data_IF_492498181290
#
_entry.id   IF_492498181290
#
_cell.length_a   1.000
_cell.length_b   1.000
_cell.length_c   1.000
_cell.angle_alpha   90.00
_cell.angle_beta   90.00
_cell.angle_gamma   90.00
#
_symmetry.space_group_name_H-M   'P 1'
#
loop_
_entity.id
_entity.type
_entity.pdbx_description
1 polymer ?
#
# COMPACT_ATOMS: atom_id res chain seq x y z
N UNK A 1 24.44 10.29 66.65
CA UNK A 1 22.56 10.11 65.92
C UNK A 1 23.42 9.51 64.94
N UNK A 2 23.57 8.37 64.37
CA UNK A 2 23.74 7.74 63.22
C UNK A 2 22.55 7.62 61.82
N UNK A 3 22.81 8.51 61.12
CA UNK A 3 21.88 8.93 59.86
C UNK A 3 22.50 8.24 58.33
N UNK A 4 22.69 6.50 58.50
CA UNK A 4 23.60 5.74 57.15
C UNK A 4 22.68 4.38 57.06
N UNK A 5 21.45 4.02 56.99
CA UNK A 5 21.29 2.89 56.43
C UNK A 5 20.41 3.11 55.09
N UNK A 6 19.73 4.03 54.49
CA UNK A 6 19.08 4.10 53.35
C UNK A 6 19.47 3.85 51.70
N UNK A 7 20.16 5.05 51.66
CA UNK A 7 20.95 4.89 50.44
C UNK A 7 21.74 3.62 50.02
N UNK A 8 22.47 3.23 50.72
CA UNK A 8 23.42 2.11 50.90
C UNK A 8 22.60 0.63 50.36
N UNK A 9 21.69 0.61 50.68
CA UNK A 9 20.29 -0.33 50.43
C UNK A 9 19.62 -0.37 49.25
N UNK A 10 19.38 0.73 48.35
CA UNK A 10 18.88 1.29 47.14
C UNK A 10 19.89 0.84 46.31
N UNK A 11 21.32 1.38 46.36
CA UNK A 11 22.48 0.93 45.14
C UNK A 11 23.03 -0.47 45.19
N UNK A 12 22.48 -1.06 46.26
CA UNK A 12 23.13 -2.83 46.51
C UNK A 12 21.76 -3.53 45.59
N UNK A 13 20.40 -3.13 45.70
CA UNK A 13 19.22 -3.39 45.32
C UNK A 13 19.40 -2.93 43.22
N UNK A 14 19.81 -2.05 43.41
CA UNK A 14 19.86 -1.03 41.87
C UNK A 14 20.97 -2.34 41.30
N UNK A 15 22.50 -2.58 41.93
CA UNK A 15 23.39 -3.37 41.27
C UNK A 15 22.99 -5.28 40.99
N UNK A 16 21.47 -5.72 41.98
CA UNK A 16 21.44 -6.75 41.79
C UNK A 16 20.38 -6.82 40.38
N UNK A 17 19.49 -6.15 39.87
CA UNK A 17 19.34 -5.80 38.95
C UNK A 17 19.44 -6.35 37.26
N UNK A 18 20.95 -6.22 37.17
CA UNK A 18 22.11 -6.41 36.83
C UNK A 18 22.40 -7.87 36.68
N UNK A 19 22.07 -8.72 37.56
CA UNK A 19 22.82 -10.26 37.72
C UNK A 19 21.62 -10.69 36.30
N UNK A 20 21.68 -10.46 35.48
CA UNK A 20 20.92 -11.00 33.83
C UNK A 20 21.96 -12.21 33.93
N UNK A 21 21.44 -13.38 33.38
CA UNK A 21 21.78 -14.66 33.28
C UNK A 21 22.89 -14.51 32.23
N UNK A 22 24.03 -14.62 32.44
CA UNK A 22 25.11 -15.04 31.48
C UNK A 22 25.20 -16.21 30.58
N UNK A 23 25.46 -16.40 29.37
CA UNK A 23 25.68 -17.75 28.31
C UNK A 23 26.51 -18.98 29.09
N UNK A 24 26.36 -19.97 29.41
CA UNK A 24 26.81 -20.91 30.31
C UNK A 24 27.92 -21.62 29.19
N UNK A 25 27.70 -21.78 27.69
CA UNK A 25 28.16 -22.23 26.93
C UNK A 25 29.27 -21.39 26.04
N UNK A 26 30.50 -21.98 26.05
CA UNK A 26 32.08 -21.26 25.50
C UNK A 26 31.42 -21.76 23.59
N UNK A 27 31.02 -20.18 23.56
CA UNK A 27 30.88 -19.62 22.34
C UNK A 27 31.95 -19.76 21.30
N UNK A 28 32.31 -20.63 20.02
CA UNK A 28 33.11 -20.11 19.11
C UNK A 28 32.82 -18.71 18.52
N UNK A 29 34.68 -18.15 18.58
CA UNK A 29 34.77 -17.08 18.03
C UNK A 29 34.71 -17.01 16.90
N UNK A 30 34.17 -15.56 16.33
CA UNK A 30 33.76 -15.43 14.72
C UNK A 30 34.34 -14.06 14.31
N UNK A 31 35.22 -14.55 13.09
CA UNK A 31 36.02 -13.07 12.63
C UNK A 31 35.15 -12.25 12.14
N UNK A 32 34.86 -10.94 12.71
CA UNK A 32 34.28 -10.06 12.24
C UNK A 32 33.68 -10.05 10.83
N UNK A 33 35.16 -9.73 10.00
CA UNK A 33 35.46 -9.48 8.44
C UNK A 33 34.79 -10.40 7.96
N UNK A 34 34.02 -11.71 8.67
CA UNK A 34 33.69 -13.09 7.66
C UNK A 34 31.72 -12.18 7.83
N UNK A 35 30.88 -11.76 8.89
CA UNK A 35 30.11 -11.28 9.63
C UNK A 35 29.95 -9.69 8.89
N UNK A 36 30.51 -9.33 9.06
CA UNK A 36 30.59 -8.21 8.07
C UNK A 36 29.94 -8.29 6.37
N UNK A 37 30.99 -9.01 5.31
CA UNK A 37 30.93 -9.73 4.16
C UNK A 37 29.16 -10.67 4.04
N UNK A 38 29.40 -11.50 5.58
CA UNK A 38 28.03 -11.77 5.20
C UNK A 38 26.76 -10.96 5.12
N UNK A 39 26.78 -9.67 6.27
CA UNK A 39 25.73 -8.86 6.50
C UNK A 39 25.66 -8.25 5.35
N UNK A 40 26.66 -7.82 4.29
CA UNK A 40 26.59 -7.40 3.32
C UNK A 40 25.78 -7.94 2.02
N UNK A 41 25.54 -9.26 1.93
CA UNK A 41 24.79 -10.61 1.02
C UNK A 41 23.40 -10.41 1.92
N UNK A 42 22.91 -10.44 3.24
CA UNK A 42 22.07 -10.42 3.74
C UNK A 42 21.48 -8.90 3.52
N UNK A 43 21.79 -7.58 3.06
CA UNK A 43 21.35 -6.51 2.97
C UNK A 43 21.17 -6.75 1.54
N UNK A 44 21.51 -7.20 0.37
CA UNK A 44 21.46 -7.22 -1.26
C UNK A 44 20.24 -8.30 -0.82
N UNK A 45 20.14 -9.12 -0.39
CA UNK A 45 19.39 -10.61 -0.30
C UNK A 45 17.98 -9.53 -0.41
N UNK A 46 18.06 -8.71 0.96
CA UNK A 46 16.53 -7.99 1.36
C UNK A 46 16.12 -7.25 1.00
N UNK A 47 17.09 -6.51 -0.14
CA UNK A 47 16.76 -5.50 -1.23
C UNK A 47 15.91 -6.31 -2.43
N UNK A 48 16.48 -7.26 -2.77
CA UNK A 48 16.10 -8.23 -3.66
C UNK A 48 14.55 -8.51 -3.58
N UNK A 49 14.58 -9.01 -2.11
CA UNK A 49 13.12 -9.24 -1.37
C UNK A 49 12.04 -8.19 -1.27
N UNK A 50 12.77 -7.58 -0.57
CA UNK A 50 11.64 -5.84 -1.04
C UNK A 50 11.61 -5.68 -2.47
N UNK A 51 12.23 -5.52 -2.91
CA UNK A 51 12.10 -5.34 -4.28
C UNK A 51 10.72 -6.10 -5.20
N UNK A 52 11.06 -7.45 -5.28
CA UNK A 52 9.98 -8.45 -5.80
C UNK A 52 8.41 -8.16 -5.25
N UNK A 53 8.36 -8.00 -4.14
CA UNK A 53 7.33 -7.89 -3.46
C UNK A 53 6.33 -6.57 -3.97
N UNK A 54 7.32 -5.54 -4.01
CA UNK A 54 6.84 -4.25 -4.18
C UNK A 54 6.37 -4.09 -6.14
N UNK A 55 7.31 -4.80 -6.63
CA UNK A 55 7.14 -5.25 -7.95
C UNK A 55 5.69 -5.67 -7.97
N UNK A 56 5.55 -6.84 -7.66
CA UNK A 56 4.34 -7.73 -7.57
C UNK A 56 3.53 -7.03 -7.42
N UNK A 57 3.16 -5.87 -6.18
CA UNK A 57 2.08 -5.21 -5.86
C UNK A 57 1.91 -4.71 -6.82
N UNK A 58 2.65 -3.53 -7.87
CA UNK A 58 2.67 -3.06 -8.62
C UNK A 58 2.52 -4.18 -9.63
N UNK A 59 2.80 -4.33 -10.92
CA UNK A 59 2.13 -4.98 -11.43
C UNK A 59 0.79 -5.66 -11.24
N UNK A 60 0.11 -5.79 -10.08
CA UNK A 60 -1.35 -6.28 -9.63
C UNK A 60 -1.99 -5.15 -9.48
N UNK A 61 -1.70 -3.95 -9.20
CA UNK A 61 -2.64 -2.69 -8.65
C UNK A 61 -2.71 -1.83 -9.99
N UNK A 62 -1.63 -1.71 -10.65
CA UNK A 62 -1.67 -0.78 -12.12
C UNK A 62 -2.50 -1.09 -12.86
N UNK A 63 -2.87 -2.19 -13.33
CA UNK A 63 -4.44 -2.93 -14.35
C UNK A 63 -5.80 -2.73 -13.43
N UNK A 64 -5.48 -2.72 -12.01
CA UNK A 64 -6.84 -1.96 -11.44
C UNK A 64 -7.31 -0.85 -11.18
N UNK A 65 -6.36 -0.20 -11.18
CA UNK A 65 -6.07 1.66 -11.42
C UNK A 65 -6.76 2.16 -12.49
N UNK A 66 -6.17 1.57 -13.94
CA UNK A 66 -6.05 1.77 -14.87
C UNK A 66 -7.66 1.66 -15.50
N UNK A 67 -8.01 0.10 -14.96
CA UNK A 67 -9.48 -0.51 -15.81
C UNK A 67 -10.31 -0.07 -14.66
N UNK A 68 -10.29 0.30 -13.80
CA UNK A 68 -10.82 0.65 -12.51
C UNK A 68 -11.28 2.57 -12.49
N UNK A 69 -10.83 3.29 -13.58
CA UNK A 69 -11.22 5.03 -13.59
C UNK A 69 -12.43 5.22 -14.07
N UNK A 70 -13.25 4.82 -14.31
CA UNK A 70 -14.74 4.77 -14.14
C UNK A 70 -15.84 4.72 -13.32
N UNK A 71 -14.86 3.80 -12.27
CA UNK A 71 -15.49 3.62 -11.21
C UNK A 71 -14.59 4.86 -9.87
N UNK A 72 -13.80 5.53 -10.14
CA UNK A 72 -12.92 6.91 -9.59
C UNK A 72 -13.61 7.99 -9.50
N UNK A 73 -14.15 8.45 -10.55
CA UNK A 73 -15.17 9.78 -10.90
C UNK A 73 -14.27 10.50 -11.18
N UNK A 74 -14.27 11.71 -10.33
CA UNK A 74 -12.75 13.02 -10.83
C UNK A 74 -11.59 12.57 -10.31
N UNK A 75 -12.01 11.15 -10.09
CA UNK A 75 -10.17 11.25 -9.42
C UNK A 75 -9.55 10.13 -10.20
N UNK A 76 -8.71 10.88 -11.40
CA UNK A 76 -8.43 9.94 -12.47
C UNK A 76 -7.15 11.08 -12.24
N UNK A 77 -5.77 10.41 -12.91
CA UNK A 77 -4.56 11.01 -13.57
C UNK A 77 -3.63 10.37 -14.45
N UNK A 78 -2.62 10.55 -14.68
CA UNK A 78 -2.13 10.43 -15.60
C UNK A 78 -0.56 9.78 -15.24
N UNK A 79 -0.27 8.30 -16.23
CA UNK A 79 0.60 7.19 -15.41
C UNK A 79 1.51 6.91 -16.78
N UNK A 80 3.02 6.43 -16.87
CA UNK A 80 3.29 5.61 -17.84
C UNK A 80 3.75 4.13 -17.43
N UNK A 81 3.67 3.32 -16.03
CA UNK A 81 3.98 2.12 -15.75
C UNK A 81 5.36 1.83 -15.75
N UNK A 82 6.34 3.33 -15.47
CA UNK A 82 7.63 2.37 -14.98
C UNK A 82 8.16 2.87 -14.05
N UNK A 83 8.58 1.85 -12.75
CA UNK A 83 9.75 2.71 -11.60
C UNK A 83 10.92 3.44 -12.28
N UNK A 84 11.40 3.92 -11.51
CA UNK A 84 12.33 5.60 -11.63
C UNK A 84 13.35 4.78 -10.27
N UNK A 85 14.43 5.32 -10.39
CA UNK A 85 15.39 5.45 -8.89
C UNK A 85 16.39 6.14 -8.87
N UNK A 86 16.97 6.55 -7.82
CA UNK A 86 18.31 6.87 -8.25
C UNK A 86 18.67 7.05 -6.79
N UNK A 87 19.97 6.55 -6.38
CA UNK A 87 20.83 6.58 -5.11
C UNK A 87 20.47 7.78 -4.12
N UNK A 88 20.39 8.81 -4.34
CA UNK A 88 20.00 9.99 -3.41
C UNK A 88 18.77 9.76 -2.57
N UNK A 89 17.88 8.88 -3.27
CA UNK A 89 16.54 8.76 -2.50
C UNK A 89 16.58 7.37 -1.06
N UNK A 90 18.18 6.63 -1.55
CA UNK A 90 18.28 5.55 -0.44
C UNK A 90 18.79 6.29 0.46
N UNK A 91 18.45 5.31 1.96
CA UNK A 91 19.63 6.21 3.19
C UNK A 91 20.65 5.37 2.79
N UNK A 92 21.91 6.37 3.45
CA UNK A 92 23.04 5.93 3.48
C UNK A 92 23.55 4.59 3.93
N UNK A 93 23.02 3.60 5.18
CA UNK A 93 23.19 2.43 4.86
C UNK A 93 22.78 1.48 4.24
N UNK A 94 22.13 1.73 3.21
CA UNK A 94 21.89 0.78 2.06
C UNK A 94 21.81 0.74 0.65
N UNK A 95 22.61 1.92 0.41
CA UNK A 95 23.10 2.23 -0.75
C UNK A 95 23.96 1.44 -1.45
N UNK A 96 24.50 0.64 -0.97
CA UNK A 96 25.58 -0.32 -1.20
C UNK A 96 25.05 -1.46 -2.29
N UNK A 97 23.83 -1.52 -1.00
CA UNK A 97 23.10 -3.00 -0.50
C UNK A 97 21.93 -2.68 -2.50
N UNK A 98 21.59 -1.71 -2.71
CA UNK A 98 20.61 -1.01 -4.10
C UNK A 98 21.46 -1.06 -4.95
N UNK A 99 22.56 0.07 -4.95
CA UNK A 99 24.00 -0.49 -6.06
C UNK A 99 23.91 -1.53 -6.64
N UNK A 100 24.53 -2.94 -5.56
CA UNK A 100 24.79 -4.49 -5.83
C UNK A 100 23.18 -5.18 -6.90
N UNK A 101 22.07 -4.56 -6.24
CA UNK A 101 20.63 -5.12 -6.29
C UNK A 101 20.43 -4.63 -7.81
N UNK A 102 20.33 -3.29 -7.68
CA UNK A 102 19.64 -2.31 -8.92
C UNK A 102 20.30 -1.72 -9.93
N UNK A 103 21.87 -1.63 -9.37
CA UNK A 103 22.38 -1.02 -10.39
C UNK A 103 22.60 0.51 -9.92
N UNK A 104 21.67 1.03 -9.28
CA UNK A 104 21.73 2.82 -8.68
C UNK A 104 22.95 3.21 -9.02
N UNK A 105 22.72 4.77 -9.57
CA UNK A 105 23.89 5.39 -9.45
C UNK A 105 22.97 7.04 -9.02
N UNK A 106 24.09 7.50 -9.23
CA UNK A 106 23.75 9.17 -8.86
C UNK A 106 22.53 9.72 -9.93
N UNK A 107 22.66 9.33 -10.83
CA UNK A 107 21.42 9.23 -12.31
C UNK A 107 19.73 8.83 -11.97
N UNK A 108 19.09 9.04 -12.59
CA UNK A 108 18.16 8.71 -12.55
C UNK A 108 17.66 7.49 -13.41
N UNK A 109 17.73 6.24 -12.89
CA UNK A 109 17.00 5.33 -13.97
C UNK A 109 15.68 4.26 -13.93
N UNK A 110 15.85 3.51 -15.15
CA UNK A 110 14.38 2.75 -14.60
C UNK A 110 14.95 1.69 -14.35
N UNK A 111 13.97 1.44 -12.68
CA UNK A 111 14.16 0.03 -12.65
C UNK A 111 13.02 -1.13 -12.92
N UNK A 112 12.44 -0.83 -13.12
CA UNK A 112 10.90 -1.54 -13.88
C UNK A 112 10.49 -0.87 -15.28
N UNK A 113 9.97 -1.71 -16.08
CA UNK A 113 8.80 -1.40 -16.99
C UNK A 113 8.00 -2.56 -16.85
N UNK A 114 6.41 -1.68 -16.40
CA UNK A 114 5.59 -2.96 -16.46
C UNK A 114 5.21 -3.51 -17.31
N UNK A 115 4.76 -4.23 -17.66
CA UNK A 115 4.25 -5.18 -19.45
C UNK A 115 2.70 -4.79 -19.66
N UNK A 116 2.20 -4.34 -20.69
CA UNK A 116 0.80 -3.43 -21.27
C UNK A 116 0.44 -2.42 -20.63
N UNK A 117 1.96 -1.45 -20.24
CA UNK A 117 1.99 0.34 -20.24
C UNK A 117 2.25 1.08 -20.97
N UNK A 118 2.22 2.01 -21.32
CA UNK A 118 2.27 3.57 -22.04
C UNK A 118 4.23 3.22 -21.99
N UNK A 119 4.59 2.91 -20.91
CA UNK A 119 6.09 2.59 -21.01
C UNK A 119 6.94 1.94 -21.62
N UNK A 120 6.20 0.63 -21.38
CA UNK A 120 6.57 -0.67 -21.98
C UNK A 120 6.33 -0.39 -23.76
N UNK A 121 4.78 0.16 -23.95
CA UNK A 121 4.96 0.23 -25.51
C UNK A 121 5.91 1.12 -26.06
N UNK A 122 6.10 2.26 -25.77
CA UNK A 122 7.27 3.39 -25.77
C UNK A 122 8.24 2.42 -25.53
N UNK A 123 8.86 1.27 -25.37
CA UNK A 123 10.29 0.66 -25.31
C UNK A 123 11.13 0.83 -24.43
N UNK A 124 10.75 1.83 -23.09
CA UNK A 124 11.47 1.71 -22.09
C UNK A 124 11.80 0.14 -21.45
N UNK A 125 13.29 0.31 -20.75
CA UNK A 125 13.93 -0.98 -20.37
C UNK A 125 14.38 -0.81 -19.12
N UNK A 126 14.78 -1.59 -18.13
CA UNK A 126 15.12 -1.35 -16.78
C UNK A 126 16.76 -0.98 -17.29
N UNK A 127 17.20 -0.57 -17.06
CA UNK A 127 18.71 0.19 -17.04
C UNK A 127 18.75 1.82 -18.01
N UNK A 128 17.80 1.99 -18.45
CA UNK A 128 17.90 3.41 -19.15
C UNK A 128 17.95 4.47 -18.47
N UNK A 129 18.63 5.56 -18.46
CA UNK A 129 19.19 6.59 -17.96
C UNK A 129 18.51 7.61 -18.13
N UNK A 130 17.47 8.44 -17.83
CA UNK A 130 16.93 9.45 -18.51
C UNK A 130 17.38 10.81 -18.29
N UNK A 131 17.73 11.17 -19.35
CA UNK A 131 18.50 12.46 -19.37
C UNK A 131 17.80 14.04 -19.60
N UNK A 132 16.62 13.84 -20.27
CA UNK A 132 15.69 15.12 -20.17
C UNK A 132 14.32 14.28 -20.58
N UNK A 133 13.75 15.16 -20.12
CA UNK A 133 12.23 15.01 -20.69
C UNK A 133 11.41 16.14 -20.79
N UNK A 134 10.55 16.28 -22.39
CA UNK A 134 10.04 17.66 -23.25
C UNK A 134 11.40 18.65 -23.62
N UNK A 135 12.45 18.08 -23.68
CA UNK A 135 13.72 19.05 -23.64
C UNK A 135 14.24 19.64 -22.22
N UNK A 136 13.14 19.27 -21.43
CA UNK A 136 14.37 19.69 -19.77
C UNK A 136 14.93 18.67 -19.44
N UNK A 137 16.25 19.71 -18.81
CA UNK A 137 17.37 18.67 -18.51
C UNK A 137 16.90 17.77 -17.14
N UNK A 138 17.32 16.39 -16.92
CA UNK A 138 17.09 16.03 -15.84
C UNK A 138 18.44 15.63 -14.56
N UNK A 139 18.18 16.57 -13.56
CA UNK A 139 19.61 16.70 -12.31
C UNK A 139 19.94 15.55 -11.92
N UNK A 140 21.10 15.36 -11.26
CA UNK A 140 21.41 14.42 -10.77
C UNK A 140 21.99 14.80 -9.59
N UNK A 141 22.35 13.45 -8.64
CA UNK A 141 22.84 13.88 -7.10
C UNK A 141 21.97 14.28 -6.43
N UNK A 142 22.47 15.27 -5.56
CA UNK A 142 21.27 15.52 -4.29
C UNK A 142 20.12 15.83 -4.71
N UNK A 143 18.69 15.56 -3.80
CA UNK A 143 18.00 15.35 -4.21
C UNK A 143 17.08 15.33 -6.44
N UNK A 144 18.10 14.74 -6.66
CA UNK A 144 17.87 14.35 -8.19
C UNK A 144 16.19 13.64 -7.91
N UNK A 145 16.27 12.45 -7.47
CA UNK A 145 15.16 11.73 -7.42
C UNK A 145 13.57 12.66 -7.57
N UNK A 146 13.47 13.44 -6.08
CA UNK A 146 12.43 14.15 -5.51
C UNK A 146 11.91 15.65 -7.08
N UNK A 147 12.84 15.89 -8.08
CA UNK A 147 13.15 16.99 -8.78
C UNK A 147 12.69 15.99 -10.01
N UNK A 148 12.72 14.84 -10.04
CA UNK A 148 12.87 14.45 -11.44
C UNK A 148 11.65 13.94 -11.46
N UNK A 149 10.53 13.74 -10.31
CA UNK A 149 9.48 13.24 -10.21
C UNK A 149 8.50 14.32 -10.04
N UNK A 150 8.97 15.34 -9.09
CA UNK A 150 8.29 16.49 -10.13
C UNK A 150 7.70 16.75 -10.94
N UNK A 151 9.24 17.13 -11.74
CA UNK A 151 9.21 17.60 -13.26
C UNK A 151 8.43 16.54 -14.27
N UNK A 152 8.52 14.99 -13.77
CA UNK A 152 7.98 13.80 -14.83
C UNK A 152 6.05 14.04 -14.20
N UNK A 153 6.03 14.39 -12.84
CA UNK A 153 4.82 14.49 -13.36
C UNK A 153 3.75 16.08 -13.54
N UNK A 154 4.24 16.98 -13.46
CA UNK A 154 4.13 17.84 -14.36
C UNK A 154 4.01 17.92 -15.89
N UNK A 155 5.03 16.91 -16.37
CA UNK A 155 4.24 16.34 -17.57
C UNK A 155 3.24 15.50 -17.84
N UNK A 156 3.22 14.87 -16.99
CA UNK A 156 1.76 13.75 -17.27
C UNK A 156 0.60 13.89 -16.88
N UNK A 157 0.75 15.57 -16.18
CA UNK A 157 -0.50 16.30 -15.44
C UNK A 157 -1.41 16.64 -16.84
N UNK A 158 -0.66 16.76 -18.10
CA UNK A 158 -1.31 17.39 -19.36
C UNK A 158 -1.93 16.53 -20.13
N UNK A 159 -1.58 15.19 -19.76
CA UNK A 159 -2.36 14.10 -20.44
C UNK A 159 -1.59 13.74 -22.31
N UNK A 160 -0.67 14.89 -22.38
CA UNK A 160 -0.63 14.54 -23.80
C UNK A 160 0.96 13.95 -23.95
N UNK A 161 1.08 13.26 -25.31
CA UNK A 161 2.63 13.15 -25.04
C UNK A 161 3.96 13.48 -24.42
N UNK A 162 4.92 12.57 -23.67
CA UNK A 162 5.68 13.05 -23.23
C UNK A 162 6.99 11.92 -24.06
N UNK A 163 8.05 13.38 -24.89
CA UNK A 163 9.04 13.16 -25.22
C UNK A 163 10.31 12.79 -23.57
N UNK A 164 11.46 11.72 -24.47
CA UNK A 164 12.13 11.50 -23.12
C UNK A 164 13.35 11.40 -24.29
N UNK A 165 14.58 11.46 -23.56
CA UNK A 165 15.85 11.57 -24.55
C UNK A 165 16.76 10.62 -23.20
N UNK A 166 16.81 9.37 -23.40
CA UNK A 166 17.79 8.39 -22.70
C UNK A 166 18.84 8.08 -22.99
N UNK A 167 20.15 7.28 -22.55
CA UNK A 167 20.99 6.54 -22.44
C UNK A 167 20.47 5.07 -22.17
N UNK A 168 21.20 4.16 -23.20
CA UNK A 168 20.58 2.60 -22.93
C UNK A 168 22.35 1.86 -23.43
N UNK A 169 22.86 1.58 -22.46
CA UNK A 169 24.57 0.78 -22.76
C UNK A 169 25.25 1.89 -23.57
N UNK A 170 25.27 3.10 -22.83
CA UNK A 170 25.86 4.29 -23.21
C UNK A 170 25.72 5.04 -24.35
N UNK A 171 24.63 4.63 -25.06
CA UNK A 171 24.02 5.34 -26.31
C UNK A 171 23.17 6.31 -25.77
N UNK A 172 23.10 7.07 -26.48
CA UNK A 172 21.75 8.43 -26.17
C UNK A 172 20.84 7.55 -27.16
N UNK A 173 18.89 8.03 -26.76
CA UNK A 173 18.27 7.66 -27.70
C UNK A 173 17.05 8.59 -27.59
N UNK A 174 16.19 8.77 -28.05
CA UNK A 174 14.73 9.30 -27.86
C UNK A 174 13.77 8.41 -27.78
N UNK A 175 13.13 8.44 -26.92
CA UNK A 175 11.61 7.64 -26.94
C UNK A 175 10.59 8.50 -26.60
N UNK A 176 9.13 8.13 -26.74
CA UNK A 176 7.80 9.02 -26.89
C UNK A 176 7.01 7.86 -25.94
N UNK A 177 6.38 8.25 -25.04
CA UNK A 177 4.88 7.20 -24.48
C UNK A 177 4.07 8.99 -24.33
N UNK A 178 2.52 8.32 -25.12
CA UNK A 178 1.58 8.65 -24.36
C UNK A 178 1.32 8.64 -23.16
N UNK A 179 0.52 8.98 -22.05
CA UNK A 179 0.33 8.72 -20.99
C UNK A 179 -0.95 7.93 -21.15
N UNK A 180 -1.04 7.13 -19.92
CA UNK A 180 -2.65 6.55 -19.73
C UNK A 180 -3.30 7.09 -18.39
N UNK A 181 -4.19 6.66 -18.29
CA UNK A 181 -5.37 7.45 -17.37
C UNK A 181 -5.33 6.57 -16.24
N UNK A 182 -5.38 6.30 -14.94
CA UNK A 182 -5.01 5.67 -13.61
C UNK A 182 -6.71 6.62 -12.68
N UNK A 183 -6.72 5.96 -11.84
CA UNK A 183 -7.45 6.43 -10.39
C UNK A 183 -6.10 7.00 -9.28
N UNK A 184 -6.70 7.90 -9.14
CA UNK A 184 -5.51 8.68 -8.78
C UNK A 184 -5.96 8.52 -6.91
N UNK A 185 -4.91 7.77 -6.76
CA UNK A 185 -5.15 6.72 -5.06
C UNK A 185 -3.83 6.13 -5.79
N UNK A 186 -2.41 6.35 -4.66
CA UNK A 186 -0.93 6.01 -4.74
C UNK A 186 -1.28 4.41 -4.38
N UNK A 187 -0.96 3.14 -4.78
CA UNK A 187 -0.44 1.73 -4.28
C UNK A 187 0.82 2.05 -3.16
N UNK A 188 0.69 1.75 -2.21
CA UNK A 188 2.40 1.56 -0.91
C UNK A 188 2.19 0.38 -0.59
N UNK A 189 3.91 0.09 -0.79
CA UNK A 189 4.48 -1.13 0.82
C UNK A 189 4.86 -0.52 1.68
N UNK A 190 4.38 -1.00 2.97
CA UNK A 190 5.31 -1.19 4.16
C UNK A 190 5.61 -2.02 4.61
N UNK A 191 6.75 -2.07 5.21
CA UNK A 191 7.73 -2.95 6.07
C UNK A 191 7.34 -3.33 7.12
N UNK A 192 5.88 -3.37 7.52
CA UNK A 192 5.24 -4.16 8.52
C UNK A 192 4.94 -5.66 7.89
N UNK A 193 5.58 -6.25 9.05
CA UNK A 193 5.26 -7.59 8.99
C UNK A 193 3.87 -8.36 9.22
N UNK A 194 3.22 -7.41 10.04
CA UNK A 194 1.38 -7.57 10.49
C UNK A 194 0.57 -7.90 9.10
N UNK A 195 -0.17 -8.89 8.74
CA UNK A 195 -0.96 -8.86 7.81
C UNK A 195 -1.93 -8.29 7.87
N UNK A 196 -1.73 -7.16 7.61
CA UNK A 196 -2.59 -5.92 6.95
C UNK A 196 -2.64 -5.02 5.34
N UNK A 197 -3.62 -4.73 5.40
CA UNK A 197 -3.80 -3.34 4.31
C UNK A 197 -5.43 -2.58 4.57
N UNK A 198 -4.84 -1.50 4.32
CA UNK A 198 -6.25 0.14 4.73
C UNK A 198 -5.64 1.03 3.52
N UNK A 199 -6.95 1.79 3.42
CA UNK A 199 -6.94 2.82 2.58
C UNK A 199 -7.16 4.12 4.00
N UNK A 200 -6.76 5.04 3.44
CA UNK A 200 -6.45 6.82 4.22
C UNK A 200 -6.89 7.52 3.86
N UNK A 201 -7.90 7.05 2.46
CA UNK A 201 -8.42 8.29 1.72
C UNK A 201 -7.87 8.63 0.62
N UNK A 202 -6.53 8.27 0.52
CA UNK A 202 -6.03 8.84 -0.92
C UNK A 202 -4.56 8.25 -1.10
N UNK A 203 -4.87 6.97 -0.35
CA UNK A 203 -3.65 5.51 -0.58
C UNK A 203 -4.08 4.76 -0.46
N UNK A 204 -3.51 3.61 -1.10
CA UNK A 204 -3.90 2.43 -0.68
C UNK A 204 -2.47 1.58 0.16
N UNK A 205 -2.35 1.21 1.28
CA UNK A 205 -1.36 0.68 1.76
C UNK A 205 -0.93 -0.93 2.19
N UNK A 206 -0.19 -1.57 1.45
CA UNK A 206 0.06 -3.19 1.78
C UNK A 206 1.04 -3.56 2.54
N UNK A 207 1.21 -3.81 3.76
CA UNK A 207 2.15 -4.92 4.22
C UNK A 207 2.61 -5.73 3.98
N UNK A 208 3.94 -5.71 4.37
CA UNK A 208 4.80 -7.21 3.65
C UNK A 208 4.40 -8.14 4.17
N UNK A 209 4.21 -8.05 5.28
CA UNK A 209 2.95 -9.81 6.19
C UNK A 209 1.47 -9.89 5.01
N UNK A 210 1.05 -8.87 5.15
CA UNK A 210 -0.09 -9.43 4.02
C UNK A 210 0.54 -10.13 2.55
N UNK A 211 1.81 -9.34 1.57
CA UNK A 211 1.87 -9.72 0.58
C UNK A 211 2.92 -10.96 1.20
N UNK A 212 3.44 -11.46 2.11
CA UNK A 212 3.93 -13.15 1.95
C UNK A 212 3.04 -14.16 2.31
N UNK A 213 1.29 -13.11 3.09
CA UNK A 213 0.45 -14.06 3.08
C UNK A 213 -0.94 -14.47 2.02
N UNK A 214 -0.94 -13.60 1.18
CA UNK A 214 -1.25 -13.66 -0.32
C UNK A 214 -0.87 -14.85 -1.12
N UNK A 215 -1.53 -15.60 -2.16
CA UNK A 215 -1.53 -16.47 -2.43
C UNK A 215 -1.61 -16.81 -3.72
N UNK A 216 -2.45 -15.83 -4.45
CA UNK A 216 -2.10 -15.83 -5.49
C UNK A 216 -2.21 -13.68 -6.47
N UNK A 217 -2.29 -13.81 -7.36
CA UNK A 217 -2.41 -12.09 -7.58
C UNK A 217 -4.07 -11.62 -7.52
N UNK A 218 -4.83 -12.63 -7.91
CA UNK A 218 -6.26 -12.64 -7.93
C UNK A 218 -6.60 -12.40 -6.56
N UNK A 219 -6.22 -13.18 -5.38
CA UNK A 219 -6.31 -12.26 -3.83
C UNK A 219 -5.42 -10.73 -3.85
N UNK A 220 -4.32 -10.77 -4.24
CA UNK A 220 -3.90 -9.71 -4.24
C UNK A 220 -5.16 -8.36 -4.94
N UNK A 221 -5.38 -8.72 -6.11
CA UNK A 221 -6.25 -7.70 -6.46
C UNK A 221 -7.84 -7.72 -5.61
N UNK A 222 -8.07 -8.69 -4.84
CA UNK A 222 -8.94 -8.58 -4.08
C UNK A 222 -8.70 -7.61 -3.05
N UNK A 223 -7.59 -7.82 -2.76
CA UNK A 223 -7.25 -6.72 -1.33
C UNK A 223 -7.24 -5.43 -1.82
N UNK A 224 -6.24 -4.88 -2.84
CA UNK A 224 -6.43 -3.88 -3.31
C UNK A 224 -7.66 -3.50 -4.05
N UNK A 225 -8.22 -3.67 -4.69
CA UNK A 225 -9.76 -3.62 -5.09
C UNK A 225 -10.53 -3.40 -3.51
N UNK A 226 -10.36 -4.03 -2.78
CA UNK A 226 -11.27 -3.51 -1.70
C UNK A 226 -10.96 -2.60 -0.79
N UNK A 227 -9.25 -2.13 -0.80
CA UNK A 227 -9.04 -0.87 -0.30
C UNK A 227 -9.23 0.53 -1.31
N UNK A 228 -9.19 0.27 -2.93
CA UNK A 228 -9.67 1.07 -3.67
C UNK A 228 -11.48 1.61 -3.19
N UNK A 229 -11.93 0.41 -3.18
CA UNK A 229 -13.45 0.49 -2.43
C UNK A 229 -14.05 1.56 -1.13
N UNK A 230 -13.09 1.71 0.27
CA UNK A 230 -12.55 2.07 0.67
C UNK A 230 -12.89 3.74 0.33
N UNK A 231 -11.61 3.95 -0.25
CA UNK A 231 -11.18 5.13 -0.65
C UNK A 231 -12.42 5.97 -1.24
N UNK A 232 -13.18 5.04 -2.84
CA UNK A 232 -13.57 5.84 -3.82
C UNK A 232 -15.03 6.07 -3.09
N UNK A 233 -15.61 4.86 -2.30
CA UNK A 233 -16.77 5.57 -1.85
C UNK A 233 -16.69 6.31 -0.09
N UNK A 234 -15.44 6.70 0.56
CA UNK A 234 -15.10 8.16 0.88
C UNK A 234 -15.49 7.39 2.68
N UNK A 235 -15.13 6.25 2.77
CA UNK A 235 -15.44 5.45 3.88
C UNK A 235 -14.79 6.33 5.04
N UNK A 236 -13.66 6.70 4.82
CA UNK A 236 -12.64 7.45 5.79
C UNK A 236 -13.32 8.33 6.00
N UNK A 237 -13.57 9.23 5.59
CA UNK A 237 -14.18 10.43 5.40
C UNK A 237 -15.45 10.46 6.02
N UNK A 238 -16.31 9.73 6.07
CA UNK A 238 -17.87 9.19 6.65
C UNK A 238 -17.40 8.97 8.02
N UNK A 239 -16.50 8.06 8.26
CA UNK A 239 -16.41 7.11 9.52
C UNK A 239 -15.84 8.50 10.42
N UNK A 240 -14.90 9.34 9.96
CA UNK A 240 -14.23 10.63 10.88
C UNK A 240 -15.41 11.75 11.15
N UNK A 241 -16.51 11.90 10.03
CA UNK A 241 -17.81 12.84 10.08
C UNK A 241 -18.43 12.23 11.26
N UNK A 242 -18.74 11.08 11.30
CA UNK A 242 -19.37 10.34 11.76
C UNK A 242 -19.06 10.67 13.35
N UNK A 243 -17.59 10.06 13.96
CA UNK A 243 -17.09 10.24 14.67
C UNK A 243 -16.91 11.77 15.65
N UNK A 244 -17.02 13.11 14.80
CA UNK A 244 -16.78 14.12 14.94
C UNK A 244 -18.42 14.57 15.34
N UNK A 245 -19.23 14.13 14.84
CA UNK A 245 -20.97 14.38 15.01
C UNK A 245 -21.10 13.70 16.61
N UNK A 246 -20.65 12.71 16.91
CA UNK A 246 -20.48 11.70 18.44
C UNK A 246 -19.91 12.33 19.09
N UNK A 247 -18.72 13.12 18.95
CA UNK A 247 -17.69 13.79 19.98
C UNK A 247 -18.42 15.37 20.18
N UNK A 248 -19.26 15.84 19.42
CA UNK A 248 -19.82 17.11 19.42
C UNK A 248 -21.08 16.52 20.86
N UNK A 249 -21.93 15.26 21.06
CA UNK A 249 -22.96 14.95 21.83
C UNK A 249 -22.04 14.73 23.15
N UNK A 250 -20.85 13.89 23.10
CA UNK A 250 -19.92 13.78 24.32
C UNK A 250 -19.69 14.94 24.81
N UNK A 251 -19.15 15.95 24.04
CA UNK A 251 -19.41 18.08 24.51
C UNK A 251 -19.87 18.66 25.20
N UNK A 252 -21.33 18.19 24.62
CA UNK A 252 -22.61 18.69 24.95
C UNK A 252 -23.16 17.95 26.28
N UNK A 253 -22.57 17.04 26.71
CA UNK A 253 -22.88 15.70 28.05
C UNK A 253 -22.21 16.26 28.48
N UNK A 254 -20.90 16.55 28.57
CA UNK A 254 -20.17 17.34 29.52
C UNK A 254 -19.97 18.42 29.85
N UNK A 255 -20.71 19.16 28.99
CA UNK A 255 -21.57 20.54 29.48
C UNK A 255 -22.22 20.55 30.88
N UNK A 256 -23.34 19.42 30.67
CA UNK A 256 -24.32 19.25 31.76
C UNK A 256 -23.62 18.59 32.31
N UNK A 257 -23.11 17.51 32.70
CA UNK A 257 -22.41 16.62 33.42
C UNK A 257 -21.25 16.81 34.32
N UNK A 258 -20.27 17.77 33.33
CA UNK A 258 -18.85 17.97 34.06
C UNK A 258 -17.71 16.76 33.42
N UNK A 259 -18.42 15.70 32.55
CA UNK A 259 -17.84 14.35 32.66
C UNK A 259 -17.71 14.23 31.13
N UNK A 260 -16.78 13.97 29.91
CA UNK A 260 -16.36 13.73 28.83
C UNK A 260 -16.07 12.09 28.87
N UNK A 261 -16.84 11.42 28.35
CA UNK A 261 -16.98 10.44 28.05
C UNK A 261 -16.34 9.48 26.68
N UNK A 262 -16.05 10.65 25.47
CA UNK A 262 -16.02 9.94 24.32
C UNK A 262 -16.68 8.40 23.57
N UNK A 263 -17.98 8.52 24.48
CA UNK A 263 -18.67 6.96 24.09
C UNK A 263 -19.49 7.28 23.08
N UNK A 264 -20.14 8.76 22.81
CA UNK A 264 -21.00 9.01 21.80
C UNK A 264 -19.91 8.90 20.83
N UNK A 265 -18.63 9.76 20.85
CA UNK A 265 -17.87 9.46 19.31
C UNK A 265 -17.43 8.46 18.71
N UNK A 266 -16.78 6.99 19.76
CA UNK A 266 -16.39 6.20 19.50
C UNK A 266 -17.89 5.33 18.69
N UNK A 267 -18.91 5.00 19.44
CA UNK A 267 -20.19 4.51 19.12
C UNK A 267 -20.44 5.48 17.64
N UNK A 268 -20.58 6.33 17.09
CA UNK A 268 -20.72 7.28 16.03
C UNK A 268 -19.86 6.58 15.01
N UNK A 269 -18.91 6.45 15.11
CA UNK A 269 -17.35 6.26 14.32
C UNK A 269 -17.64 4.59 13.95
N UNK A 270 -17.97 3.64 14.83
CA UNK A 270 -18.55 2.41 14.68
C UNK A 270 -20.06 2.15 13.50
N UNK A 271 -20.39 3.16 13.38
CA UNK A 271 -21.71 3.30 12.72
C UNK A 271 -21.71 2.93 11.17
N UNK A 272 -22.46 1.39 10.68
CA UNK A 272 -22.19 1.50 9.35
C UNK A 272 -20.82 0.70 9.30
N UNK A 273 -19.91 0.08 9.97
CA UNK A 273 -18.91 -0.25 9.56
C UNK A 273 -18.89 -1.09 8.62
N UNK A 274 -20.36 -2.55 9.13
CA UNK A 274 -20.38 -3.42 8.34
C UNK A 274 -20.73 -3.31 7.13
N UNK A 275 -21.77 -2.27 7.10
CA UNK A 275 -22.00 -2.35 5.46
C UNK A 275 -20.78 -1.28 4.33
N UNK A 276 -20.05 -0.51 5.39
CA UNK A 276 -18.59 0.17 4.29
C UNK A 276 -18.32 -1.23 4.24
N UNK A 277 -17.83 -2.05 5.20
CA UNK A 277 -16.70 -3.41 4.44
C UNK A 277 -17.72 -4.22 3.11
N UNK A 278 -18.93 -4.31 3.56
CA UNK A 278 -19.89 -4.56 2.07
C UNK A 278 -19.82 -3.48 0.77
N UNK A 279 -20.00 -2.37 1.31
CA UNK A 279 -19.45 -1.55 -0.17
C UNK A 279 -17.98 -1.59 -0.60
N UNK A 280 -17.37 -2.01 0.38
CA UNK A 280 -15.47 -2.08 -0.18
C UNK A 280 -15.30 -3.26 -0.83
N UNK A 281 -16.18 -4.30 -0.30
CA UNK A 281 -16.11 -5.89 -0.87
C UNK A 281 -16.91 -6.06 -2.50
N UNK A 282 -18.09 -5.20 -2.21
CA UNK A 282 -18.68 -5.16 -3.28
C UNK A 282 -17.95 -4.39 -4.53
N UNK A 283 -17.75 -3.17 -4.06
CA UNK A 283 -16.72 -2.23 -5.70
C UNK A 283 -15.35 -3.46 -5.68
N UNK A 284 -14.95 -3.72 -4.68
CA UNK A 284 -13.43 -4.73 -4.84
C UNK A 284 -13.54 -5.77 -6.09
N UNK A 285 -15.03 -6.65 -5.98
CA UNK A 285 -15.24 -7.67 -7.16
C UNK A 285 -15.56 -6.88 -8.21
N UNK A 286 -15.33 -5.60 -8.66
CA UNK A 286 -15.62 -5.19 -9.63
C UNK A 286 -14.12 -4.27 -10.26
N UNK A 287 -13.21 -4.05 -9.50
CA UNK A 287 -12.33 -3.62 -9.65
C UNK A 287 -11.23 -4.68 -9.99
N UNK A 288 -11.33 -5.97 -9.24
CA UNK A 288 -10.46 -6.80 -9.58
C UNK A 288 -10.88 -7.34 -11.04
N UNK A 289 -12.08 -7.47 -11.18
CA UNK A 289 -12.58 -7.70 -12.62
C UNK A 289 -12.39 -7.06 -13.79
N UNK A 290 -13.13 -6.13 -13.98
CA UNK A 290 -12.60 -5.00 -14.79
C UNK A 290 -10.99 -5.19 -15.44
N UNK A 291 -10.03 -5.34 -13.79
CA UNK A 291 -8.67 -4.93 -14.56
C UNK A 291 -8.08 -7.23 -14.80
N UNK A 292 -9.47 -7.84 -15.48
CA UNK A 292 -8.42 -9.25 -15.72
C UNK A 292 -8.50 -10.27 -14.45
N UNK A 293 -9.35 -9.78 -13.47
CA UNK A 293 -8.63 -10.77 -12.50
C UNK A 293 -9.71 -11.62 -12.07
N UNK A 294 -9.67 -12.82 -11.56
CA UNK A 294 -10.84 -13.85 -11.45
C UNK A 294 -11.76 -14.12 -10.06
N UNK A 295 -12.70 -13.03 -9.97
CA UNK A 295 -13.54 -12.82 -8.42
C UNK A 295 -14.03 -14.78 -8.11
N UNK A 296 -13.54 -15.81 -8.66
CA UNK A 296 -14.24 -16.58 -8.34
C UNK A 296 -13.72 -17.50 -7.29
N UNK A 297 -13.11 -17.14 -7.17
CA UNK A 297 -11.90 -17.56 -5.71
C UNK A 297 -12.01 -16.87 -4.24
N UNK A 298 -12.33 -15.27 -4.89
CA UNK A 298 -11.91 -14.34 -3.90
C UNK A 298 -12.55 -14.63 -2.69
N UNK A 299 -13.46 -15.29 -2.07
CA UNK A 299 -14.27 -15.58 -0.93
C UNK A 299 -13.44 -16.74 -0.38
N UNK A 300 -12.67 -17.24 -0.80
CA UNK A 300 -11.69 -18.22 -0.33
C UNK A 300 -10.55 -17.59 0.76
N UNK A 301 -10.49 -16.31 0.33
CA UNK A 301 -9.46 -15.36 1.24
C UNK A 301 -9.87 -14.94 2.52
N UNK A 302 -10.92 -15.00 2.36
CA UNK A 302 -11.58 -13.94 3.88
C UNK A 302 -12.34 -15.29 4.56
N UNK A 303 -12.65 -16.71 3.67
CA UNK A 303 -12.40 -18.26 4.49
C UNK A 303 -10.83 -18.44 5.48
N UNK A 304 -9.89 -18.25 4.47
CA UNK A 304 -8.57 -18.56 5.24
C UNK A 304 -8.41 -17.26 6.29
N UNK A 305 -8.89 -16.17 6.32
CA UNK A 305 -8.27 -15.27 7.03
C UNK A 305 -9.07 -15.44 8.05
N UNK A 306 -9.96 -15.91 8.00
CA UNK A 306 -11.16 -16.24 9.21
C UNK A 306 -10.89 -17.67 10.39
N UNK A 307 -10.19 -18.46 9.20
CA UNK A 307 -9.04 -19.65 10.09
C UNK A 307 -8.16 -19.13 10.67
N UNK A 308 -7.25 -18.10 10.55
CA UNK A 308 -6.00 -17.90 10.97
C UNK A 308 -6.45 -16.78 12.40
N UNK A 309 -7.69 -16.36 12.53
CA UNK A 309 -8.19 -15.60 13.45
C UNK A 309 -9.91 -15.72 13.77
N UNK A 310 -9.72 -17.07 14.20
CA UNK A 310 -10.91 -17.53 14.77
C UNK A 310 -12.13 -16.61 15.81
N UNK A 311 -11.43 -15.75 16.77
CA UNK A 311 -11.97 -14.45 17.33
C UNK A 311 -12.52 -13.69 16.32
N UNK A 312 -12.09 -13.42 14.92
CA UNK A 312 -13.27 -12.55 14.02
C UNK A 312 -14.00 -13.37 13.24
N UNK A 313 -14.62 -14.77 13.54
CA UNK A 313 -15.75 -15.31 12.60
C UNK A 313 -17.00 -14.28 13.40
N UNK A 314 -16.64 -13.91 14.52
CA UNK A 314 -18.15 -14.04 14.74
C UNK A 314 -17.83 -12.40 16.07
N UNK A 315 -16.70 -11.65 15.33
CA UNK A 315 -16.70 -10.26 16.46
C UNK A 315 -16.60 -9.49 15.47
N UNK A 316 -16.73 -7.93 15.82
CA UNK A 316 -16.20 -6.74 14.91
C UNK A 316 -15.12 -6.12 15.49
N UNK A 317 -14.02 -6.85 14.50
CA UNK A 317 -13.29 -6.52 13.93
C UNK A 317 -12.72 -4.57 13.50
N UNK A 318 -11.33 -3.85 13.68
CA UNK A 318 -11.14 -3.20 12.21
C UNK A 318 -11.86 -3.37 10.93
N UNK A 319 -11.35 -4.83 10.54
CA UNK A 319 -11.82 -5.46 9.13
C UNK A 319 -12.63 -6.74 9.69
N UNK A 320 -13.57 -6.96 10.09
CA UNK A 320 -14.31 -8.68 10.17
C UNK A 320 -13.89 -9.24 8.98
N UNK A 321 -13.39 -10.44 9.42
CA UNK A 321 -13.23 -11.37 8.89
C UNK A 321 -14.77 -12.52 9.28
N UNK A 322 -15.39 -12.11 8.21
CA UNK A 322 -16.94 -13.57 8.79
C UNK A 322 -17.74 -14.38 7.63
N UNK A 323 -18.11 -14.81 8.33
CA UNK A 323 -19.05 -15.99 7.25
C UNK A 323 -19.71 -15.65 6.45
N UNK A 324 -20.34 -14.51 6.72
CA UNK A 324 -21.22 -13.54 5.95
C UNK A 324 -20.62 -12.54 4.79
N UNK A 325 -19.34 -12.56 5.33
CA UNK A 325 -18.49 -12.09 3.81
C UNK A 325 -17.97 -13.01 2.54
N UNK A 326 -17.66 -13.85 3.44
CA UNK A 326 -17.58 -15.13 2.52
C UNK A 326 -18.72 -15.25 1.59
N UNK A 327 -20.28 -15.31 1.98
CA UNK A 327 -21.64 -15.38 1.29
C UNK A 327 -21.62 -14.39 0.56
N UNK A 328 -21.23 -13.17 0.80
CA UNK A 328 -21.75 -11.88 0.06
C UNK A 328 -20.82 -11.81 -1.19
N UNK A 329 -19.43 -12.61 -0.89
CA UNK A 329 -18.70 -12.34 -1.88
C UNK A 329 -19.10 -13.49 -3.42
N UNK A 330 -19.08 -14.13 -2.58
CA UNK A 330 -19.96 -15.27 -3.68
C UNK A 330 -21.31 -14.74 -4.58
N UNK A 331 -21.77 -14.23 -4.07
CA UNK A 331 -23.28 -13.39 -4.82
C UNK A 331 -22.59 -12.38 -5.46
N UNK A 332 -21.41 -11.59 -5.28
CA UNK A 332 -20.82 -10.30 -5.80
C UNK A 332 -19.76 -10.69 -6.84
N UNK A 333 -19.43 -11.62 -6.52
CA UNK A 333 -18.89 -12.46 -7.78
C UNK A 333 -19.59 -12.85 -9.11
N UNK A 334 -20.54 -13.79 -8.46
CA UNK A 334 -21.87 -14.34 -9.17
C UNK A 334 -22.53 -13.18 -10.16
N UNK A 335 -22.59 -11.71 -9.35
CA UNK A 335 -23.03 -10.68 -10.29
C UNK A 335 -22.53 -10.35 -11.39
N UNK A 336 -21.28 -10.22 -11.18
CA UNK A 336 -20.03 -9.75 -12.18
C UNK A 336 -19.98 -10.63 -13.29
N UNK A 337 -20.03 -11.81 -12.67
CA UNK A 337 -19.71 -13.01 -13.76
C UNK A 337 -21.12 -13.13 -15.08
N UNK A 338 -22.51 -12.78 -14.33
CA UNK A 338 -23.74 -12.92 -15.17
C UNK A 338 -23.50 -11.78 -16.45
N UNK A 339 -22.98 -10.22 -15.34
CA UNK A 339 -22.96 -9.06 -16.34
C UNK A 339 -22.00 -9.52 -17.42
N UNK A 340 -20.61 -9.85 -17.23
CA UNK A 340 -19.67 -10.20 -18.35
C UNK A 340 -20.33 -11.08 -19.41
N UNK A 341 -21.07 -12.71 -19.01
CA UNK A 341 -21.77 -13.27 -20.03
C UNK A 341 -22.52 -12.57 -20.53
N UNK A 342 -23.35 -11.32 -20.04
CA UNK A 342 -24.69 -10.71 -20.67
C UNK A 342 -24.00 -9.96 -21.91
N UNK A 343 -22.42 -9.20 -21.49
CA UNK A 343 -21.74 -8.12 -22.45
C UNK A 343 -22.29 -7.00 -22.00
N UNK A 344 -22.45 -6.71 -20.74
CA UNK A 344 -22.80 -5.57 -20.61
C UNK A 344 -21.51 -4.89 -19.66
N UNK A 345 -21.46 -3.88 -19.25
CA UNK A 345 -20.59 -2.71 -18.70
C UNK A 345 -20.38 -3.48 -17.30
N UNK A 346 -18.83 -3.67 -16.76
CA UNK A 346 -19.37 -4.08 -15.17
C UNK A 346 -19.08 -3.15 -14.32
N UNK A 347 -20.35 -2.06 -14.10
CA UNK A 347 -20.43 -1.01 -13.15
C UNK A 347 -21.22 -2.06 -12.09
N UNK A 348 -20.90 -1.45 -10.77
CA UNK A 348 -21.79 -1.57 -9.79
C UNK A 348 -23.39 -1.18 -9.71
N UNK A 349 -23.96 -1.70 -9.26
CA UNK A 349 -25.59 -1.10 -8.78
C UNK A 349 -25.75 -0.46 -7.86
N UNK A 350 -25.75 0.65 -8.46
CA UNK A 350 -26.08 1.47 -6.81
C UNK A 350 -27.23 1.72 -6.50
N UNK A 351 -27.54 1.62 -5.31
CA UNK A 351 -28.56 1.94 -4.52
C UNK A 351 -29.69 3.05 -4.76
N UNK A 352 -30.85 2.67 -5.21
CA UNK A 352 -31.83 4.23 -5.48
C UNK A 352 -31.82 5.07 -4.20
N UNK A 353 -31.27 6.39 -4.62
CA UNK A 353 -31.66 6.95 -3.82
C UNK A 353 -33.18 7.07 -2.97
N UNK A 354 -33.56 6.53 -1.98
CA UNK A 354 -34.58 6.74 -1.82
C UNK A 354 -34.81 8.10 -1.25
N UNK A 355 -35.28 9.08 -1.87
CA UNK A 355 -35.67 10.16 -2.18
C UNK A 355 -36.83 10.23 -0.90
N UNK A 356 -36.21 10.72 0.30
CA UNK A 356 -37.36 10.99 1.28
C UNK A 356 -38.77 11.71 0.53
N UNK A 357 -39.49 10.96 0.30
CA UNK A 357 -40.75 10.81 -0.02
C UNK A 357 -42.17 11.76 1.00
N UNK A 358 -42.01 12.90 1.02
CA UNK A 358 -42.09 14.04 1.73
C UNK A 358 -42.59 13.92 3.56
#
# INVERSE_FOLDING_TARGET
>A
MIRLPVVFLLLSLLLSLFAGCAPVTARPDVDPELAAREASIQKRMAVESHMRKFWRLSEVSLPVLEHGTVLCGDRVTYYLGMDTNSIDNVPEEWRQAYKDALGLDERIKVTRVFAHTPAADAGFQPGDVVLMINGRKVETGDKAYVKFAGQLQEQLDTGETVSFWIERDGAPMALSAIPAERCDYAVLMSDDTVVNAYADGDSVVVTKGMMDYIESDDELALVVGHEMGHNVMGHITKKTGNRIIGAVLDGLLAGVTGVYTNNFANAAGMMYSQEFEQEADYMGVYFMERAGFDSTGAPNFWRRMGADNPYAIGHATTHPTSAYRYVFLEKCSKEVKEKEKEGTELLPNMAELKTASK
#
